data_IF_618669262582
#
_entry.id   IF_618669262582
#
_cell.length_a   1.000
_cell.length_b   1.000
_cell.length_c   1.000
_cell.angle_alpha   90.00
_cell.angle_beta   90.00
_cell.angle_gamma   90.00
#
_symmetry.space_group_name_H-M   'P 1'
#
loop_
_entity.id
_entity.type
_entity.pdbx_description
1 polymer ?
#
# COMPACT_ATOMS: atom_id res chain seq x y z
N UNK A 1 -45.90 -15.75 -30.95
CA UNK A 1 -45.52 -16.31 -29.82
C UNK A 1 -44.38 -16.75 -29.68
N UNK A 2 -43.50 -15.58 -29.97
CA UNK A 2 -41.19 -15.70 -29.92
C UNK A 2 -40.95 -15.77 -28.25
N UNK A 3 -40.12 -16.15 -27.53
CA UNK A 3 -40.03 -16.38 -26.30
C UNK A 3 -38.78 -15.58 -26.36
N UNK A 4 -38.28 -14.32 -25.32
CA UNK A 4 -37.55 -13.68 -25.40
C UNK A 4 -37.06 -14.38 -24.44
N UNK A 5 -36.03 -15.25 -24.14
CA UNK A 5 -34.61 -15.67 -22.97
C UNK A 5 -33.60 -15.34 -23.61
N UNK A 6 -33.04 -14.89 -23.77
CA UNK A 6 -31.45 -14.38 -23.58
C UNK A 6 -30.77 -13.62 -23.21
N UNK A 7 -31.01 -13.19 -22.41
CA UNK A 7 -30.46 -11.64 -21.53
C UNK A 7 -29.63 -12.11 -19.83
N UNK A 8 -30.05 -12.83 -19.61
CA UNK A 8 -29.22 -13.29 -17.96
C UNK A 8 -28.34 -13.84 -17.70
N UNK A 9 -27.78 -14.75 -18.90
CA UNK A 9 -26.71 -15.67 -18.84
C UNK A 9 -25.47 -14.85 -18.82
N UNK A 10 -25.52 -13.51 -19.83
CA UNK A 10 -24.22 -12.92 -20.38
C UNK A 10 -24.15 -11.37 -18.88
N UNK A 11 -24.82 -11.12 -18.52
CA UNK A 11 -24.42 -10.24 -17.13
C UNK A 11 -23.58 -10.93 -15.96
N UNK A 12 -24.60 -12.52 -15.55
CA UNK A 12 -23.68 -13.66 -14.43
C UNK A 12 -22.32 -13.99 -15.09
N UNK A 13 -22.07 -14.48 -16.22
CA UNK A 13 -20.70 -14.59 -17.02
C UNK A 13 -19.95 -13.38 -16.75
N UNK A 14 -20.31 -12.20 -17.15
CA UNK A 14 -19.51 -11.35 -16.83
C UNK A 14 -18.87 -10.93 -15.19
N UNK A 15 -19.79 -10.83 -14.90
CA UNK A 15 -19.33 -10.85 -13.36
C UNK A 15 -18.63 -12.07 -12.72
N UNK A 16 -18.73 -13.09 -12.92
CA UNK A 16 -17.86 -14.18 -12.73
C UNK A 16 -16.44 -14.06 -13.24
N UNK A 17 -16.22 -13.75 -14.58
CA UNK A 17 -15.15 -13.76 -15.18
C UNK A 17 -14.03 -12.20 -14.58
N UNK A 18 -15.04 -11.00 -13.54
CA UNK A 18 -14.21 -10.57 -13.22
C UNK A 18 -13.43 -10.80 -11.78
N UNK A 19 -15.04 -11.17 -11.15
CA UNK A 19 -14.31 -11.92 -10.05
C UNK A 19 -12.83 -12.83 -10.04
N UNK A 20 -12.85 -13.83 -10.90
CA UNK A 20 -11.57 -14.71 -10.99
C UNK A 20 -10.91 -13.94 -11.73
N UNK A 21 -10.67 -12.88 -12.65
CA UNK A 21 -9.50 -12.23 -12.83
C UNK A 21 -8.79 -11.33 -11.70
N UNK A 22 -10.03 -11.04 -10.66
CA UNK A 22 -9.41 -10.25 -9.14
C UNK A 22 -8.75 -11.39 -8.09
N UNK A 23 -8.96 -12.69 -8.34
CA UNK A 23 -8.78 -13.72 -7.51
C UNK A 23 -7.21 -13.90 -8.14
N UNK A 24 -7.45 -13.96 -9.33
CA UNK A 24 -5.74 -14.46 -9.91
C UNK A 24 -5.09 -13.43 -9.65
N UNK A 25 -5.13 -11.94 -10.00
CA UNK A 25 -4.35 -11.10 -9.31
C UNK A 25 -3.67 -11.26 -8.15
N UNK A 26 -4.69 -11.55 -7.31
CA UNK A 26 -4.14 -11.35 -5.69
C UNK A 26 -3.49 -12.90 -5.59
N UNK A 27 -3.75 -13.83 -6.19
CA UNK A 27 -3.16 -15.26 -6.34
C UNK A 27 -1.72 -15.19 -6.77
N UNK A 28 -1.52 -14.38 -8.17
CA UNK A 28 -0.17 -13.63 -8.37
C UNK A 28 0.69 -13.20 -7.78
N UNK A 29 -0.11 -11.76 -7.44
CA UNK A 29 0.55 -10.77 -5.91
C UNK A 29 1.09 -11.74 -4.74
N UNK A 30 0.43 -12.58 -4.45
CA UNK A 30 1.02 -13.34 -3.06
C UNK A 30 1.97 -14.46 -3.82
N UNK A 31 2.05 -15.11 -4.74
CA UNK A 31 3.52 -15.56 -5.02
C UNK A 31 5.00 -14.97 -6.00
N UNK A 32 4.25 -13.68 -5.90
CA UNK A 32 5.21 -12.68 -6.78
C UNK A 32 5.76 -11.84 -5.01
N UNK A 33 5.36 -11.95 -4.14
CA UNK A 33 5.30 -10.89 -2.96
C UNK A 33 7.14 -11.09 -2.61
N UNK A 34 7.67 -12.42 -2.46
CA UNK A 34 8.81 -12.99 -2.58
C UNK A 34 9.72 -12.12 -3.90
N UNK A 35 10.00 -12.21 -4.57
CA UNK A 35 10.18 -12.03 -5.40
C UNK A 35 10.16 -10.32 -5.88
N UNK A 36 9.48 -9.67 -5.80
CA UNK A 36 8.93 -7.84 -6.18
C UNK A 36 10.28 -7.40 -5.02
N UNK A 37 10.47 -8.30 -3.77
CA UNK A 37 11.24 -7.26 -2.87
C UNK A 37 12.93 -7.69 -3.46
N UNK A 38 12.74 -8.92 -4.13
CA UNK A 38 14.41 -8.93 -4.57
C UNK A 38 14.56 -8.25 -5.87
N UNK A 39 13.50 -8.20 -6.91
CA UNK A 39 13.29 -8.02 -7.91
C UNK A 39 13.16 -6.23 -8.06
N UNK A 40 12.17 -5.72 -7.19
CA UNK A 40 12.14 -4.39 -7.05
C UNK A 40 12.87 -3.35 -6.10
N UNK A 41 13.07 -4.17 -4.95
CA UNK A 41 14.25 -3.74 -3.53
C UNK A 41 15.21 -2.70 -4.17
N UNK A 42 16.13 -3.42 -4.56
CA UNK A 42 17.25 -2.90 -5.73
C UNK A 42 16.96 -1.90 -6.60
N UNK A 43 16.15 -1.64 -7.20
CA UNK A 43 16.16 -0.34 -8.11
C UNK A 43 14.96 0.28 -7.69
N UNK A 44 14.14 0.43 -6.65
CA UNK A 44 13.41 1.18 -6.10
C UNK A 44 14.26 2.07 -4.43
N UNK A 45 15.44 0.87 -4.87
CA UNK A 45 15.83 1.27 -3.52
C UNK A 45 17.07 2.67 -3.32
N UNK A 46 17.35 3.39 -4.56
CA UNK A 46 18.00 5.13 -4.59
C UNK A 46 16.49 5.82 -4.63
N UNK A 47 15.37 5.54 -5.03
CA UNK A 47 14.39 6.35 -5.28
C UNK A 47 13.76 6.21 -3.71
N UNK A 48 13.99 5.12 -3.18
CA UNK A 48 13.36 4.99 -1.37
C UNK A 48 13.96 5.93 -0.29
N UNK A 49 15.19 5.82 -0.35
CA UNK A 49 16.14 6.67 0.13
C UNK A 49 16.44 8.14 -0.25
N UNK A 50 16.08 8.74 -1.31
CA UNK A 50 16.06 10.18 -1.40
C UNK A 50 14.31 10.62 -1.17
N UNK A 51 13.56 9.71 -0.81
CA UNK A 51 12.25 9.95 -0.22
C UNK A 51 12.20 10.56 0.75
N UNK A 52 12.78 9.00 1.60
CA UNK A 52 12.50 9.57 2.84
C UNK A 52 13.99 10.28 3.64
N UNK A 53 15.04 10.75 2.91
CA UNK A 53 16.12 11.83 3.37
C UNK A 53 15.15 13.43 2.53
N UNK A 54 14.06 13.20 1.76
CA UNK A 54 12.99 14.07 1.66
C UNK A 54 12.09 14.49 2.97
N UNK A 55 11.65 13.49 3.40
CA UNK A 55 10.42 13.69 4.58
C UNK A 55 11.98 13.48 5.48
N UNK A 56 12.78 13.42 5.74
CA UNK A 56 13.59 13.64 7.26
C UNK A 56 14.02 14.93 7.34
N UNK A 57 13.55 15.50 6.23
CA UNK A 57 14.42 17.20 6.43
C UNK A 57 13.04 17.85 6.80
N UNK A 58 11.77 17.33 6.81
CA UNK A 58 10.25 18.38 7.00
C UNK A 58 10.38 18.14 8.37
N UNK A 59 9.56 19.49 8.77
CA UNK A 59 9.12 19.99 10.31
C UNK A 59 7.60 18.78 10.38
N UNK A 60 7.66 18.01 11.69
CA UNK A 60 6.37 17.55 12.02
C UNK A 60 7.18 16.28 12.59
N UNK A 61 6.41 15.79 13.67
CA UNK A 61 6.94 14.25 14.24
C UNK A 61 5.78 13.06 12.97
N UNK A 62 4.70 13.40 13.10
CA UNK A 62 4.00 12.74 12.43
C UNK A 62 3.93 12.31 10.76
N UNK A 63 4.00 10.98 10.30
CA UNK A 63 4.20 10.58 9.31
C UNK A 63 3.26 9.79 9.04
N UNK A 64 2.49 9.85 8.11
CA UNK A 64 1.88 8.50 7.10
C UNK A 64 2.60 8.13 5.74
N UNK A 65 3.01 6.54 5.91
CA UNK A 65 3.61 6.22 4.66
C UNK A 65 2.37 5.08 3.95
N UNK A 66 1.84 5.77 2.67
CA UNK A 66 1.00 5.33 2.01
C UNK A 66 1.38 4.39 1.04
N UNK A 67 1.22 3.13 1.45
CA UNK A 67 1.80 1.49 0.77
C UNK A 67 3.04 1.22 1.26
N UNK A 68 3.04 1.03 2.42
CA UNK A 68 4.04 0.69 3.34
C UNK A 68 4.77 -0.63 2.94
N UNK A 69 3.90 -1.29 2.19
CA UNK A 69 4.80 -2.74 1.88
C UNK A 69 5.52 -3.78 2.75
N UNK A 70 6.16 -4.11 2.58
CA UNK A 70 6.93 -4.92 3.31
C UNK A 70 8.12 -4.14 4.13
N UNK A 71 8.13 -3.13 4.46
CA UNK A 71 8.04 -2.31 5.48
C UNK A 71 9.83 -1.70 5.11
N UNK A 72 10.01 -1.69 3.85
CA UNK A 72 11.57 -1.67 3.39
C UNK A 72 11.92 0.01 3.91
N UNK A 73 11.20 1.07 3.65
CA UNK A 73 11.70 2.06 3.85
C UNK A 73 11.83 2.41 5.61
N UNK A 74 10.91 1.67 6.48
CA UNK A 74 10.75 2.03 7.76
C UNK A 74 11.75 2.11 8.87
N UNK A 75 13.26 1.79 8.57
CA UNK A 75 14.45 1.36 9.21
C UNK A 75 15.42 2.99 8.99
N UNK A 76 14.66 3.57 7.79
CA UNK A 76 15.38 4.89 7.05
C UNK A 76 15.01 6.42 7.65
N UNK A 77 13.53 6.18 8.88
CA UNK A 77 13.15 7.51 8.99
C UNK A 77 14.04 7.80 10.16
N UNK A 78 13.64 8.88 10.81
CA UNK A 78 14.62 9.32 11.57
C UNK A 78 14.08 8.85 12.74
N UNK A 79 14.76 8.64 14.06
CA UNK A 79 14.32 7.77 15.03
C UNK A 79 13.11 8.83 15.98
N UNK A 80 12.78 10.31 15.61
CA UNK A 80 12.09 10.94 16.74
C UNK A 80 10.76 11.19 15.88
N UNK A 81 10.68 10.48 14.73
CA UNK A 81 9.17 10.35 14.02
C UNK A 81 8.61 9.58 14.74
N UNK A 82 7.20 9.76 14.18
CA UNK A 82 5.98 8.81 14.64
C UNK A 82 5.70 8.49 13.50
N UNK A 83 5.82 7.16 13.04
CA UNK A 83 5.31 6.53 11.68
C UNK A 83 4.30 5.91 11.62
N UNK A 84 3.15 5.95 10.99
CA UNK A 84 2.18 5.28 10.86
C UNK A 84 2.61 4.70 8.88
N UNK A 85 2.19 3.41 8.59
CA UNK A 85 2.25 2.83 7.65
C UNK A 85 0.85 2.21 7.47
N UNK A 86 -0.08 2.24 6.30
CA UNK A 86 -0.67 1.70 5.43
C UNK A 86 -0.48 0.92 4.29
N UNK A 87 -1.39 -0.26 4.05
CA UNK A 87 -0.95 -0.91 2.98
C UNK A 87 -2.55 -1.42 2.83
N UNK A 88 -2.81 -2.17 1.79
CA UNK A 88 -4.12 -3.08 1.49
C UNK A 88 -3.58 -4.85 2.10
N UNK A 89 -2.27 -5.49 2.04
CA UNK A 89 -1.78 -6.38 1.62
C UNK A 89 -2.18 -6.83 3.50
N UNK A 90 -2.21 -7.52 3.84
CA UNK A 90 -2.09 -8.08 4.76
C UNK A 90 -0.82 -9.09 4.71
N UNK A 91 -0.35 -9.74 3.84
CA UNK A 91 0.94 -10.33 3.75
C UNK A 91 2.38 -9.55 3.59
N UNK A 92 1.58 -8.22 2.95
CA UNK A 92 3.28 -7.33 3.23
C UNK A 92 3.35 -6.90 4.38
N UNK A 93 2.19 -6.25 4.79
CA UNK A 93 2.23 -5.96 6.34
C UNK A 93 2.46 -7.27 7.35
N UNK A 94 2.51 -7.94 7.32
CA UNK A 94 2.80 -9.38 8.30
C UNK A 94 4.34 -9.41 7.84
N UNK A 95 5.45 -9.22 7.33
CA UNK A 95 6.30 -8.65 6.79
C UNK A 95 6.50 -7.36 7.07
N UNK A 96 6.12 -6.64 7.19
CA UNK A 96 6.53 -5.27 7.72
C UNK A 96 6.79 -5.53 9.24
N UNK A 97 5.62 -6.04 9.44
CA UNK A 97 5.71 -6.09 11.26
C UNK A 97 7.05 -7.10 11.96
N UNK A 98 7.28 -8.03 11.04
CA UNK A 98 8.73 -8.85 11.16
C UNK A 98 9.60 -7.61 11.51
N UNK A 99 9.95 -7.08 10.57
CA UNK A 99 11.13 -5.77 10.38
C UNK A 99 11.04 -4.83 11.26
N UNK A 100 9.50 -4.68 11.60
CA UNK A 100 9.71 -3.90 12.72
C UNK A 100 10.66 -4.01 14.00
N UNK A 101 9.95 -5.63 14.65
CA UNK A 101 10.08 -6.55 15.87
C UNK A 101 11.70 -6.36 15.80
N UNK A 102 12.31 -7.17 14.62
CA UNK A 102 13.92 -7.74 14.37
C UNK A 102 14.60 -6.10 14.67
N UNK A 103 14.07 -5.10 13.96
CA UNK A 103 15.39 -3.93 13.86
C UNK A 103 14.72 -3.02 14.89
N UNK A 104 13.74 -3.31 15.31
CA UNK A 104 13.50 -2.57 16.97
C UNK A 104 13.37 -1.39 16.61
N UNK A 105 12.26 -1.03 15.54
CA UNK A 105 11.41 0.22 14.76
C UNK A 105 10.65 0.68 16.06
N UNK A 106 10.96 1.76 16.68
CA UNK A 106 10.02 2.44 18.00
C UNK A 106 9.56 3.27 17.69
N UNK A 107 10.35 3.69 16.64
CA UNK A 107 9.40 4.98 15.98
C UNK A 107 8.05 4.87 14.87
N UNK A 108 8.26 3.63 14.75
CA UNK A 108 7.21 2.89 13.96
C UNK A 108 5.66 3.02 14.89
N UNK A 109 4.47 3.53 14.71
CA UNK A 109 3.36 3.32 15.53
C UNK A 109 2.27 2.59 15.19
N UNK A 110 2.26 2.04 14.07
CA UNK A 110 1.27 1.32 13.75
C UNK A 110 1.63 0.81 12.29
N UNK A 111 0.99 -0.05 12.19
CA UNK A 111 0.91 -0.70 10.58
C UNK A 111 -0.85 -1.11 10.65
N UNK A 112 -1.59 -0.89 9.62
CA UNK A 112 -2.98 -0.55 9.55
C UNK A 112 -3.08 -1.06 8.15
N UNK A 113 -4.45 -2.54 7.85
CA UNK A 113 -4.03 -2.79 6.66
C UNK A 113 -5.84 -1.49 6.34
N UNK A 114 -5.27 -0.90 5.28
CA UNK A 114 -6.25 0.19 4.95
C UNK A 114 -5.95 0.50 3.35
N UNK A 115 -7.50 0.71 2.84
CA UNK A 115 -7.38 1.04 1.43
C UNK A 115 -7.14 2.90 1.39
N UNK A 116 -6.06 2.56 0.31
CA UNK A 116 -5.33 4.21 0.56
C UNK A 116 -6.45 4.88 -0.22
N UNK A 117 -7.31 4.64 -1.00
CA UNK A 117 -8.41 5.60 -1.68
C UNK A 117 -9.70 6.28 -0.94
N UNK A 118 -9.52 5.30 0.43
CA UNK A 118 -10.49 5.32 1.64
C UNK A 118 -10.29 5.31 2.92
N UNK A 119 -9.42 6.37 3.19
CA UNK A 119 -8.56 6.53 4.68
C UNK A 119 -9.35 7.05 5.88
N UNK A 120 -9.64 5.95 6.86
CA UNK A 120 -10.55 6.41 8.22
C UNK A 120 -9.32 7.32 9.02
N UNK A 121 -9.36 7.82 8.38
CA UNK A 121 -7.72 9.00 9.43
C UNK A 121 -8.86 10.23 9.62
N UNK A 122 -9.05 10.87 10.48
CA UNK A 122 -9.62 12.62 10.45
C UNK A 122 -8.56 13.46 10.13
N UNK A 123 -8.94 14.50 9.34
CA UNK A 123 -8.48 15.41 8.64
C UNK A 123 -6.92 15.71 9.52
N UNK A 124 -6.25 16.06 9.00
CA UNK A 124 -4.93 16.72 9.55
C UNK A 124 -4.27 15.68 10.66
N UNK A 125 -4.74 14.48 10.48
CA UNK A 125 -3.50 13.36 11.62
C UNK A 125 -2.34 12.89 11.43
N UNK A 126 -1.35 13.60 10.16
CA UNK A 126 -0.29 13.82 10.16
C UNK A 126 0.11 15.10 9.62
N UNK A 127 1.39 15.23 10.01
CA UNK A 127 2.36 16.56 8.96
C UNK A 127 2.73 16.13 8.03
N UNK A 128 3.28 15.04 7.71
CA UNK A 128 3.69 14.58 6.41
C UNK A 128 2.97 13.28 6.24
N UNK A 129 2.59 13.40 4.95
CA UNK A 129 2.14 12.30 4.31
C UNK A 129 3.03 11.77 2.92
N UNK A 130 3.49 10.24 2.85
CA UNK A 130 4.17 9.99 1.68
C UNK A 130 3.60 8.88 1.12
N UNK A 131 3.66 8.62 -0.08
CA UNK A 131 3.25 7.78 -1.03
C UNK A 131 4.28 7.26 -2.11
N UNK A 132 5.22 6.30 -1.55
CA UNK A 132 6.38 5.48 -2.27
C UNK A 132 5.82 4.68 -3.58
N UNK A 133 5.91 4.54 -4.62
CA UNK A 133 5.35 3.81 -5.71
C UNK A 133 4.22 3.22 -5.56
N UNK A 134 3.33 4.06 -4.70
CA UNK A 134 2.07 3.42 -4.45
C UNK A 134 1.12 4.20 -5.71
N UNK A 135 1.03 5.30 -6.37
CA UNK A 135 0.35 6.11 -7.29
C UNK A 135 0.23 5.41 -8.39
N UNK A 136 1.14 4.22 -8.96
CA UNK A 136 1.55 3.77 -10.27
C UNK A 136 0.63 1.97 -10.05
N UNK A 137 0.09 1.98 -8.77
CA UNK A 137 -0.68 0.53 -8.86
C UNK A 137 -2.13 0.66 -8.16
N UNK A 138 -2.46 2.04 -7.69
CA UNK A 138 -4.05 2.18 -7.30
C UNK A 138 -4.59 2.65 -8.20
N UNK A 139 -6.34 1.96 -8.21
CA UNK A 139 -7.21 2.15 -9.49
C UNK A 139 -6.80 3.86 -9.49
N UNK A 140 -7.51 4.33 -8.87
CA UNK A 140 -7.28 6.02 -8.96
C UNK A 140 -6.27 6.88 -8.22
N UNK A 141 -5.35 7.12 -8.60
CA UNK A 141 -4.69 8.41 -8.16
C UNK A 141 -4.66 9.44 -7.48
N UNK A 142 -6.07 10.03 -8.12
CA UNK A 142 -6.26 11.38 -7.56
C UNK A 142 -7.25 11.42 -6.32
N UNK A 143 -7.65 9.86 -6.07
CA UNK A 143 -8.54 9.69 -4.76
C UNK A 143 -7.51 9.43 -3.49
N UNK A 144 -6.40 8.74 -4.20
CA UNK A 144 -5.35 8.87 -3.24
C UNK A 144 -4.91 9.80 -2.86
N UNK A 145 -4.46 11.29 -3.75
CA UNK A 145 -3.81 12.53 -3.68
C UNK A 145 -5.38 13.37 -2.70
N UNK A 146 -6.16 13.07 -2.84
CA UNK A 146 -7.67 13.59 -2.16
C UNK A 146 -7.42 13.32 -1.03
N UNK A 147 -7.01 11.96 -0.20
CA UNK A 147 -6.98 11.56 1.41
C UNK A 147 -5.70 12.11 1.63
N UNK A 148 -4.38 12.13 1.14
CA UNK A 148 -3.29 12.83 1.98
C UNK A 148 -3.40 13.96 2.03
#
# INVERSE_FOLDING_TARGET
MANIGLAKGAEERGHARAALDADSVRDAYRRWAGVYDLVFGGVSAFGRRRAVAAVNRLAGPRVLEVGVGTGLALPLYRRDLQVVGIDLSREMLAKAHERVAEDKLTHVRGLVEMNAEEMAFEDASFDIAVAMFTASVVPDARRLYAEM
#
